data_IF_594263521102
#
_entry.id   IF_594263521102
#
_cell.length_a   1.000
_cell.length_b   1.000
_cell.length_c   1.000
_cell.angle_alpha   90.00
_cell.angle_beta   90.00
_cell.angle_gamma   90.00
#
_symmetry.space_group_name_H-M   'P 1'
#
loop_
_entity.id
_entity.type
_entity.pdbx_description
1 polymer ?
#
# COMPACT_ATOMS: atom_id res chain seq x y z
N UNK A 1 3.43 -13.56 6.84
CA UNK A 1 4.16 -12.38 6.82
C UNK A 1 5.25 -12.34 7.68
N UNK A 2 5.84 -13.66 8.89
CA UNK A 2 6.90 -13.46 9.43
C UNK A 2 7.73 -15.14 9.18
N UNK A 3 6.66 -16.10 9.53
CA UNK A 3 7.27 -17.36 9.23
C UNK A 3 7.32 -17.69 7.78
N UNK A 4 9.07 -17.74 7.11
CA UNK A 4 9.12 -17.99 6.29
C UNK A 4 8.55 -19.99 5.38
N UNK A 5 9.04 -20.59 6.24
CA UNK A 5 8.71 -22.01 5.88
C UNK A 5 6.83 -22.16 5.60
N UNK A 6 6.27 -21.93 6.66
CA UNK A 6 4.94 -21.49 6.56
C UNK A 6 4.41 -21.23 5.22
N UNK A 7 5.12 -20.14 4.45
CA UNK A 7 4.28 -19.32 3.66
C UNK A 7 5.08 -19.60 2.42
N UNK A 8 6.10 -20.36 2.51
CA UNK A 8 6.72 -21.43 1.02
C UNK A 8 6.49 -22.62 0.56
N UNK A 9 6.48 -23.55 2.05
CA UNK A 9 5.84 -24.82 2.16
C UNK A 9 4.80 -25.59 2.21
N UNK A 10 3.61 -24.33 2.90
CA UNK A 10 2.29 -25.08 2.86
C UNK A 10 1.28 -24.26 2.32
N UNK A 11 1.70 -22.63 2.14
CA UNK A 11 0.55 -21.66 1.61
C UNK A 11 1.34 -21.47 -0.31
N UNK A 12 2.40 -21.90 -0.46
CA UNK A 12 3.21 -22.04 -1.86
C UNK A 12 3.38 -20.79 -2.32
N UNK A 13 3.31 -19.53 -2.09
CA UNK A 13 3.72 -18.35 -2.23
C UNK A 13 5.22 -17.92 -2.41
N UNK A 14 5.93 -17.18 -2.91
CA UNK A 14 7.46 -17.29 -3.68
C UNK A 14 8.04 -16.76 -2.06
N UNK A 15 7.10 -15.96 -1.47
CA UNK A 15 8.06 -15.48 -0.20
C UNK A 15 7.10 -14.94 0.89
N UNK A 16 7.66 -13.82 1.77
CA UNK A 16 6.90 -13.64 2.86
C UNK A 16 5.86 -12.20 2.54
N UNK A 17 5.12 -12.24 2.98
CA UNK A 17 3.81 -11.48 2.10
C UNK A 17 4.06 -10.62 2.84
N UNK A 18 4.34 -9.03 2.37
CA UNK A 18 3.73 -7.81 3.41
C UNK A 18 2.87 -7.03 4.11
N UNK A 19 3.39 -6.92 5.30
CA UNK A 19 1.61 -6.88 6.19
C UNK A 19 0.82 -5.75 5.18
N UNK A 20 -0.60 -6.07 5.44
CA UNK A 20 -1.76 -5.18 4.47
C UNK A 20 -1.64 -3.47 5.31
N UNK A 21 -1.59 -3.64 6.42
CA UNK A 21 -1.51 -2.50 7.05
C UNK A 21 -0.20 -1.59 7.03
N UNK A 22 1.06 -2.63 7.19
CA UNK A 22 2.19 -1.65 7.06
C UNK A 22 2.31 -1.31 5.64
N UNK A 23 1.37 -1.59 4.15
CA UNK A 23 1.24 -0.70 3.17
C UNK A 23 0.45 0.04 3.22
N UNK A 24 -0.60 0.25 3.94
CA UNK A 24 -1.81 1.29 4.44
C UNK A 24 -0.49 2.35 5.09
N UNK A 25 -0.25 1.76 5.77
CA UNK A 25 0.66 3.19 6.86
C UNK A 25 1.54 3.66 6.09
N UNK A 26 2.54 2.88 4.88
CA UNK A 26 3.31 3.68 3.92
C UNK A 26 2.61 4.59 2.89
N UNK A 27 1.24 4.52 2.60
CA UNK A 27 0.80 4.88 1.51
C UNK A 27 0.59 6.73 2.43
N UNK A 28 -0.30 6.55 3.67
CA UNK A 28 -0.67 7.63 4.31
C UNK A 28 0.73 8.30 4.76
N UNK A 29 1.82 7.61 5.10
CA UNK A 29 3.19 8.35 5.16
C UNK A 29 3.69 9.12 3.77
N UNK A 30 3.23 8.27 2.68
CA UNK A 30 3.36 9.00 1.71
C UNK A 30 2.65 10.29 1.18
N UNK A 31 1.79 10.15 1.41
CA UNK A 31 0.48 11.86 1.62
C UNK A 31 1.09 12.83 2.53
N UNK A 32 1.43 11.89 4.08
CA UNK A 32 1.47 13.20 4.57
C UNK A 32 3.23 14.03 4.45
N UNK A 33 4.60 13.35 3.56
CA UNK A 33 5.29 13.98 3.29
C UNK A 33 4.69 14.76 1.85
N UNK A 34 3.82 14.26 0.86
CA UNK A 34 3.81 14.91 -0.01
C UNK A 34 3.01 16.53 0.25
N UNK A 35 1.92 16.07 1.43
CA UNK A 35 1.08 17.36 1.74
C UNK A 35 1.40 17.60 3.22
N UNK A 36 2.06 18.17 3.68
CA UNK A 36 2.86 18.11 5.38
C UNK A 36 1.34 18.62 5.72
N UNK A 37 0.73 19.73 5.60
CA UNK A 37 -0.34 20.56 6.18
C UNK A 37 -1.69 20.20 5.94
N UNK A 38 -1.99 18.98 5.02
CA UNK A 38 -3.13 18.36 5.05
C UNK A 38 -4.05 17.42 6.24
N UNK A 39 -4.56 17.61 6.89
CA UNK A 39 -5.60 16.73 7.68
C UNK A 39 -6.42 15.58 6.66
N UNK A 40 -6.10 14.67 6.95
CA UNK A 40 -6.40 13.37 6.42
C UNK A 40 -8.10 13.24 7.34
N UNK A 41 -9.15 13.34 6.52
CA UNK A 41 -11.13 12.88 7.13
C UNK A 41 -10.81 11.78 7.38
N UNK A 42 -10.77 11.28 6.07
CA UNK A 42 -11.15 9.50 5.53
C UNK A 42 -9.89 9.03 5.01
N UNK A 43 -9.59 7.66 5.34
CA UNK A 43 -8.55 6.76 4.56
C UNK A 43 -9.38 5.36 4.44
N UNK A 44 -9.61 5.32 3.32
CA UNK A 44 -10.10 3.64 2.91
C UNK A 44 -9.08 3.07 2.07
N UNK A 45 -8.64 2.02 2.17
CA UNK A 45 -8.00 0.73 1.45
C UNK A 45 -8.28 -0.24 1.32
N UNK A 46 -7.83 -1.24 0.07
CA UNK A 46 -7.99 -2.51 -0.27
C UNK A 46 -7.07 -3.07 -0.92
N UNK A 47 -6.79 -4.42 -0.22
CA UNK A 47 -5.47 -5.19 -0.90
C UNK A 47 -6.38 -5.94 -1.73
N UNK A 48 -5.39 -5.83 -3.25
CA UNK A 48 -5.89 -6.85 -4.50
C UNK A 48 -4.88 -7.94 -4.46
N UNK A 49 -3.24 -7.55 -4.49
CA UNK A 49 -2.64 -8.97 -4.64
C UNK A 49 -1.69 -8.52 -3.82
N UNK A 50 -1.00 -10.14 -2.58
CA UNK A 50 -0.27 -9.56 -1.93
C UNK A 50 1.70 -9.07 -2.87
N UNK A 51 2.10 -8.23 -1.85
CA UNK A 51 3.25 -7.88 -1.89
C UNK A 51 4.21 -9.14 -1.39
N UNK A 52 5.74 -9.07 -1.69
CA UNK A 52 6.28 -10.28 -1.35
C UNK A 52 7.89 -9.57 -1.13
N UNK A 53 8.51 -9.80 -0.17
CA UNK A 53 9.56 -9.58 0.65
C UNK A 53 10.87 -9.85 -0.44
N UNK A 54 10.92 -10.19 -1.42
CA UNK A 54 11.56 -10.85 -2.43
C UNK A 54 11.54 -9.73 -4.02
N UNK A 55 10.77 -8.71 -4.11
CA UNK A 55 11.12 -7.82 -4.30
C UNK A 55 10.99 -6.16 -4.04
N UNK A 56 11.39 -5.40 -4.51
CA UNK A 56 10.56 -3.94 -4.31
C UNK A 56 9.49 -3.42 -4.87
N UNK A 57 8.77 -2.23 -4.28
CA UNK A 57 7.11 -2.16 -4.29
C UNK A 57 7.40 -0.67 -4.22
N UNK A 58 6.47 0.16 -5.19
CA UNK A 58 6.49 1.20 -5.29
C UNK A 58 4.90 1.67 -4.07
N UNK A 59 4.86 2.95 -3.51
CA UNK A 59 3.63 3.51 -3.33
C UNK A 59 4.10 4.54 -4.10
N UNK A 60 2.57 5.19 -4.32
CA UNK A 60 2.11 6.28 -5.17
C UNK A 60 0.96 6.96 -4.91
N UNK A 61 0.76 8.09 -4.92
CA UNK A 61 -0.26 8.70 -5.34
C UNK A 61 -0.55 10.26 -6.07
N UNK A 62 -2.15 10.45 -6.11
CA UNK A 62 -2.30 11.52 -7.58
C UNK A 62 -3.63 12.44 -6.40
N UNK A 63 -3.46 13.58 -6.51
CA UNK A 63 -4.29 14.57 -6.12
C UNK A 63 -5.34 14.87 -7.39
N UNK A 64 -6.76 14.22 -7.00
CA UNK A 64 -7.66 14.01 -8.49
C UNK A 64 -8.30 15.42 -7.94
N UNK A 65 -8.89 16.56 -7.47
CA UNK A 65 -9.25 17.44 -7.23
C UNK A 65 -10.11 17.55 -6.06
N UNK A 66 -10.77 18.64 -5.24
CA UNK A 66 -11.36 18.12 -4.20
C UNK A 66 -11.41 18.24 -3.02
N UNK A 67 -10.22 18.12 -2.72
CA UNK A 67 -9.81 17.52 -1.65
C UNK A 67 -9.73 15.58 -1.21
N UNK A 68 -9.73 15.17 -2.30
CA UNK A 68 -9.50 13.86 -2.80
C UNK A 68 -8.22 13.56 -3.37
N UNK A 69 -7.66 12.67 -2.40
CA UNK A 69 -6.25 12.16 -3.12
C UNK A 69 -6.22 10.89 -3.18
N UNK A 70 -6.33 9.73 -4.37
CA UNK A 70 -6.12 8.78 -4.88
C UNK A 70 -4.59 8.04 -4.60
N UNK A 71 -4.53 6.61 -3.97
CA UNK A 71 -3.11 6.12 -3.61
C UNK A 71 -2.98 4.72 -4.00
N UNK A 72 -2.17 4.39 -4.06
CA UNK A 72 -1.66 2.57 -4.49
C UNK A 72 -0.55 2.46 -4.21
N UNK A 73 -0.37 1.21 -3.66
CA UNK A 73 0.71 0.41 -4.04
C UNK A 73 1.19 -0.83 -5.42
N UNK A 74 2.18 -0.78 -6.33
CA UNK A 74 2.21 -1.40 -7.16
C UNK A 74 3.63 -2.15 -6.76
N UNK A 75 3.54 -3.57 -7.12
CA UNK A 75 4.88 -4.44 -7.65
C UNK A 75 5.80 -3.87 -8.51
N UNK A 76 7.67 -4.44 -8.38
CA UNK A 76 8.38 -4.08 -9.50
C UNK A 76 7.61 -4.10 -10.70
N UNK A 77 7.22 -4.79 -11.39
CA UNK A 77 6.32 -5.11 -12.32
C UNK A 77 5.28 -4.34 -13.17
N UNK A 78 4.76 -3.59 -11.65
CA UNK A 78 4.05 -2.48 -11.90
C UNK A 78 2.08 -2.27 -11.72
N UNK A 79 1.64 -4.06 -11.49
CA UNK A 79 0.66 -4.37 -10.99
C UNK A 79 0.25 -3.55 -9.71
N UNK A 80 -0.90 -3.53 -9.66
CA UNK A 80 -1.41 -2.75 -8.59
C UNK A 80 -1.54 -4.02 -7.48
N UNK A 81 -1.07 -3.74 -6.13
CA UNK A 81 -1.08 -4.56 -4.90
C UNK A 81 -2.38 -4.30 -3.85
N UNK A 82 -2.28 -2.94 -3.78
CA UNK A 82 -3.19 -2.04 -3.03
C UNK A 82 -3.51 -0.78 -3.56
N UNK A 83 -5.46 -0.58 -3.69
CA UNK A 83 -5.26 0.78 -3.91
C UNK A 83 -6.18 1.29 -2.66
N UNK A 84 -6.29 2.04 -2.40
CA UNK A 84 -6.55 3.49 -1.59
C UNK A 84 -6.94 4.75 -2.04
N UNK A 85 -8.32 5.36 -1.15
CA UNK A 85 -8.06 6.89 -1.20
C UNK A 85 -8.39 7.45 0.09
N UNK A 86 -7.91 8.76 -0.06
CA UNK A 86 -7.86 9.66 0.89
C UNK A 86 -8.73 11.02 1.10
N UNK A 87 -9.75 11.87 1.87
CA UNK A 87 -10.63 12.72 1.77
C UNK A 87 -9.73 13.73 2.63
N UNK A 88 -9.28 15.35 2.47
CA UNK A 88 -8.49 16.04 3.29
C UNK A 88 -10.02 17.15 4.11
N UNK A 89 -9.22 17.47 5.03
CA UNK A 89 -10.56 18.21 6.04
C UNK A 89 -10.51 19.62 5.58
#
# INVERSE_FOLDING_TARGET
HYDRRYVTEVEGYPGLIVHGPLIATLLLDLLRRQLPDAQVKTFNFRAVQPLFDTAPFAVCGRQEGDGTVTLWARTHDGRLAMDASATLA
#
